data_IF_825609380303
#
_entry.id   IF_825609380303
#
_cell.length_a   1.000
_cell.length_b   1.000
_cell.length_c   1.000
_cell.angle_alpha   90.00
_cell.angle_beta   90.00
_cell.angle_gamma   90.00
#
_symmetry.space_group_name_H-M   'P 1'
#
loop_
_entity.id
_entity.type
_entity.pdbx_description
1 polymer ?
#
# COMPACT_ATOMS: atom_id res chain seq x y z
N UNK A 1 -18.16 14.71 9.63
CA UNK A 1 -16.95 14.67 8.38
C UNK A 1 -15.86 13.72 8.58
N UNK A 2 -16.10 12.69 7.95
CA UNK A 2 -14.77 12.09 7.95
C UNK A 2 -14.31 11.16 6.63
N UNK A 3 -13.18 10.74 6.63
CA UNK A 3 -12.14 10.52 5.22
C UNK A 3 -11.99 8.85 5.49
N UNK A 4 -11.95 8.12 4.33
CA UNK A 4 -11.61 7.06 4.32
C UNK A 4 -10.75 6.39 2.85
N UNK A 5 -10.73 5.24 2.96
CA UNK A 5 -9.52 4.70 1.09
C UNK A 5 -10.44 3.42 1.17
N UNK A 6 -11.09 3.26 0.26
CA UNK A 6 -12.06 1.99 -0.57
C UNK A 6 -11.32 1.55 -1.42
N UNK A 7 -11.25 0.48 -1.45
CA UNK A 7 -10.85 -0.83 -2.98
C UNK A 7 -9.33 -1.03 -2.84
N UNK A 8 -8.22 -0.81 -1.52
CA UNK A 8 -7.25 -0.93 -1.59
C UNK A 8 -7.06 -1.86 -0.83
N UNK A 9 -5.50 -2.37 -0.71
CA UNK A 9 -5.13 -3.82 -0.01
C UNK A 9 -4.48 -3.61 1.40
N UNK A 10 -4.87 -2.15 1.77
CA UNK A 10 -4.61 -1.55 2.86
C UNK A 10 -5.19 -0.19 3.21
N UNK A 11 -5.13 -0.09 4.58
CA UNK A 11 -6.07 1.03 5.33
C UNK A 11 -4.84 2.78 4.81
N UNK A 12 -4.04 2.31 3.78
CA UNK A 12 -2.89 3.49 3.59
C UNK A 12 -3.29 3.86 2.05
N UNK A 13 -3.88 2.93 1.38
CA UNK A 13 -3.68 2.82 -0.33
C UNK A 13 -5.62 2.94 -0.52
N UNK A 14 -5.82 3.71 -1.44
CA UNK A 14 -7.52 3.47 -2.13
C UNK A 14 -7.86 4.91 -2.84
N UNK A 15 -8.96 4.27 -3.32
CA UNK A 15 -9.69 5.74 -3.86
C UNK A 15 -10.18 6.75 -2.08
N UNK A 16 -10.53 7.70 -3.02
CA UNK A 16 -10.25 8.54 -1.62
C UNK A 16 -12.02 9.18 -1.71
N UNK A 17 -12.61 8.77 -0.28
CA UNK A 17 -13.77 9.24 0.07
C UNK A 17 -14.12 9.75 1.24
N UNK A 18 -14.97 10.86 1.16
CA UNK A 18 -15.43 12.01 2.17
C UNK A 18 -17.03 11.82 2.42
N UNK A 19 -16.91 12.09 3.70
CA UNK A 19 -18.38 12.36 4.70
C UNK A 19 -18.77 13.49 4.76
N UNK A 20 -19.90 13.96 4.32
CA UNK A 20 -20.44 15.31 4.84
C UNK A 20 -21.87 15.03 4.35
N UNK A 21 -22.56 15.97 5.60
CA UNK A 21 -23.78 15.60 5.68
C UNK A 21 -24.49 14.25 5.74
N UNK A 22 -23.83 13.20 6.30
CA UNK A 22 -24.10 11.88 6.42
C UNK A 22 -24.01 10.94 4.94
N UNK A 23 -23.67 11.94 4.12
CA UNK A 23 -23.15 10.94 2.82
C UNK A 23 -22.12 11.04 2.47
N UNK A 24 -21.65 9.34 1.96
CA UNK A 24 -20.10 9.18 1.35
C UNK A 24 -20.47 9.87 -0.09
N UNK A 25 -19.02 10.22 -0.67
CA UNK A 25 -19.10 10.30 -1.95
C UNK A 25 -17.25 10.68 -2.16
N UNK A 26 -17.22 10.68 -3.27
CA UNK A 26 -15.78 10.56 -4.36
C UNK A 26 -15.20 11.81 -4.47
N UNK A 27 -13.89 11.93 -4.75
CA UNK A 27 -13.54 13.23 -5.08
C UNK A 27 -12.82 12.98 -6.81
N UNK A 28 -12.85 14.00 -7.57
CA UNK A 28 -11.96 14.14 -8.58
C UNK A 28 -10.84 14.40 -8.97
N UNK A 29 -10.33 13.44 -10.07
CA UNK A 29 -8.86 13.64 -10.22
C UNK A 29 -8.16 14.47 -11.27
N UNK A 30 -9.59 15.55 -11.51
CA UNK A 30 -9.25 16.82 -12.13
C UNK A 30 -8.02 17.54 -11.23
N UNK A 31 -7.18 18.22 -11.31
CA UNK A 31 -6.27 18.95 -10.48
C UNK A 31 -5.29 17.70 -9.83
N UNK A 32 -5.58 16.41 -9.53
CA UNK A 32 -5.46 15.92 -8.33
C UNK A 32 -3.89 15.57 -8.52
N UNK A 33 -3.46 15.73 -6.95
CA UNK A 33 -1.75 15.89 -7.31
C UNK A 33 -1.20 15.11 -5.88
N UNK A 34 0.45 15.04 -5.73
CA UNK A 34 0.85 14.65 -4.56
C UNK A 34 0.75 15.88 -3.50
N UNK A 35 0.38 16.92 -3.27
CA UNK A 35 0.10 17.61 -2.44
C UNK A 35 -1.10 17.16 -2.09
N UNK A 36 -1.86 17.61 -2.59
CA UNK A 36 -3.37 17.04 -2.39
C UNK A 36 -3.77 15.69 -1.55
N UNK A 37 -2.92 14.60 -2.38
CA UNK A 37 -2.64 13.28 -1.79
C UNK A 37 -1.81 13.11 -0.52
N UNK A 38 -0.72 13.98 0.04
CA UNK A 38 0.19 13.75 1.27
C UNK A 38 -0.90 14.95 2.62
N UNK A 39 -1.97 15.51 2.19
CA UNK A 39 -2.94 16.08 2.93
C UNK A 39 -3.50 14.59 3.50
N UNK A 40 -4.46 14.21 2.43
CA UNK A 40 -4.63 12.43 2.89
C UNK A 40 -4.28 11.65 3.69
N UNK A 41 -2.61 11.67 3.08
CA UNK A 41 -2.53 10.18 3.82
C UNK A 41 -1.69 10.97 5.42
N UNK A 42 -1.36 12.44 5.56
CA UNK A 42 -0.92 12.65 6.77
C UNK A 42 -2.32 12.68 7.71
N UNK A 43 -3.33 13.40 6.95
CA UNK A 43 -4.93 13.30 8.03
C UNK A 43 -5.32 11.97 8.04
N UNK A 44 -4.77 10.91 7.18
CA UNK A 44 -4.94 9.20 8.11
C UNK A 44 -3.49 8.53 9.10
N UNK A 45 -2.83 9.52 8.82
CA UNK A 45 -1.51 9.38 9.66
C UNK A 45 -0.95 7.93 9.30
N UNK A 46 -1.30 8.10 7.89
CA UNK A 46 -0.46 7.08 6.98
C UNK A 46 1.34 7.29 6.41
N UNK A 47 1.69 8.36 6.87
CA UNK A 47 2.96 9.28 6.23
C UNK A 47 2.80 10.11 5.76
N UNK A 48 3.58 9.51 4.40
CA UNK A 48 3.36 10.80 3.27
C UNK A 48 2.77 10.29 2.23
N UNK A 49 2.43 11.12 0.72
CA UNK A 49 2.09 10.24 -0.09
C UNK A 49 3.09 9.91 -0.82
N UNK A 50 2.83 8.89 -1.77
CA UNK A 50 4.27 8.39 -2.87
C UNK A 50 3.62 8.30 -4.50
N UNK A 51 1.80 8.40 -4.32
CA UNK A 51 1.07 8.12 -5.18
C UNK A 51 0.05 9.24 -5.44
N UNK A 52 -0.72 9.86 -5.99
CA UNK A 52 -1.86 10.21 -6.21
C UNK A 52 -2.45 9.54 -7.65
N UNK A 53 -3.15 8.44 -7.72
CA UNK A 53 -3.73 7.71 -8.41
C UNK A 53 -4.82 8.18 -8.95
N UNK A 54 -4.90 8.70 -10.38
CA UNK A 54 -6.38 8.82 -11.01
C UNK A 54 -6.76 7.64 -11.65
N UNK A 55 -8.53 8.41 -12.36
CA UNK A 55 -8.81 7.32 -13.55
C UNK A 55 -9.75 6.11 -12.84
N UNK A 56 -9.81 6.08 -11.88
CA UNK A 56 -10.39 5.17 -11.07
C UNK A 56 -9.46 3.98 -10.46
N UNK A 57 -8.40 4.21 -10.31
CA UNK A 57 -7.58 2.85 -10.37
C UNK A 57 -7.53 1.55 -8.82
N UNK A 58 -8.59 2.49 -8.10
CA UNK A 58 -8.49 1.49 -6.99
C UNK A 58 -10.58 0.74 -7.14
N UNK A 59 -10.80 0.95 -8.32
CA UNK A 59 -12.21 1.25 -8.98
C UNK A 59 -12.93 2.28 -8.50
N UNK A 60 -14.15 2.15 -9.41
CA UNK A 60 -14.93 3.20 -9.09
C UNK A 60 -16.24 3.67 -7.67
N UNK A 61 -15.88 4.82 -7.40
CA UNK A 61 -17.30 5.14 -6.63
C UNK A 61 -18.71 4.78 -6.96
N UNK A 62 -19.49 5.33 -5.63
CA UNK A 62 -20.56 5.56 -5.92
C UNK A 62 -21.45 7.19 -5.03
N UNK A 63 -22.39 7.50 -5.40
CA UNK A 63 -23.03 8.57 -4.92
C UNK A 63 -22.22 9.94 -5.34
N UNK A 64 -22.22 10.61 -4.87
CA UNK A 64 -21.99 11.87 -5.37
C UNK A 64 -20.47 12.18 -5.41
N UNK A 65 -19.99 13.32 -6.11
CA UNK A 65 -19.01 13.61 -6.37
C UNK A 65 -18.56 14.96 -5.71
N UNK A 66 -17.89 14.94 -4.40
CA UNK A 66 -18.21 16.06 -3.14
C UNK A 66 -17.26 17.46 -3.73
N UNK A 67 -15.56 16.96 -4.23
CA UNK A 67 -14.86 17.80 -4.62
C UNK A 67 -14.27 17.67 -6.13
N UNK A 68 -13.86 18.14 -6.60
CA UNK A 68 -13.59 18.55 -8.20
C UNK A 68 -12.00 20.00 -7.78
N UNK A 69 -11.06 19.76 -8.89
CA UNK A 69 -10.48 20.78 -8.71
C UNK A 69 -9.59 20.84 -7.73
N UNK A 70 -9.00 20.23 -6.42
CA UNK A 70 -8.47 20.43 -5.37
C UNK A 70 -7.02 20.61 -5.55
N UNK A 71 -6.98 21.50 -4.32
CA UNK A 71 -4.92 22.61 -4.77
C UNK A 71 -5.02 23.03 -3.39
N UNK A 72 -5.00 21.64 -2.52
CA UNK A 72 -3.93 22.09 -1.29
C UNK A 72 -2.66 22.21 -1.65
N UNK A 73 -2.10 23.12 -0.71
CA UNK A 73 -0.52 23.27 -0.76
C UNK A 73 0.25 22.23 0.10
N UNK A 74 -0.07 21.79 0.44
CA UNK A 74 0.27 20.31 1.47
C UNK A 74 0.96 20.45 2.86
N UNK A 75 0.24 21.79 3.51
CA UNK A 75 0.18 22.05 4.71
C UNK A 75 -0.79 21.85 5.48
N UNK A 76 -1.90 21.83 4.80
CA UNK A 76 -3.48 21.71 5.47
C UNK A 76 -3.59 20.57 6.58
N UNK A 77 -4.26 20.86 7.15
CA UNK A 77 -4.53 19.39 8.50
C UNK A 77 -5.69 18.28 7.84
N UNK A 78 -6.70 18.40 7.07
CA UNK A 78 -7.37 17.59 6.87
C UNK A 78 -8.11 18.35 4.87
N UNK A 79 -8.55 17.40 4.35
CA UNK A 79 -8.87 17.77 2.82
C UNK A 79 -9.54 18.37 2.94
N UNK A 80 -10.59 19.19 3.64
CA UNK A 80 -11.60 19.94 3.48
C UNK A 80 -10.96 21.35 4.16
N UNK A 81 -9.90 21.88 3.82
CA UNK A 81 -8.92 23.03 4.40
C UNK A 81 -8.63 23.63 2.73
N UNK A 82 -8.53 22.48 1.92
CA UNK A 82 -7.87 22.56 0.65
C UNK A 82 -8.75 23.54 -0.45
N UNK A 83 -8.51 24.69 -1.08
CA UNK A 83 -9.39 25.00 -1.46
C UNK A 83 -9.52 24.04 -2.52
N UNK A 84 -10.95 23.81 -3.55
CA UNK A 84 -11.25 22.63 -4.32
C UNK A 84 -13.07 23.75 -4.88
N UNK A 85 -13.30 23.14 -5.74
CA UNK A 85 -14.31 23.12 -6.62
C UNK A 85 -15.46 22.11 -6.14
N UNK A 86 -16.57 22.85 -5.67
CA UNK A 86 -18.04 21.89 -5.64
C UNK A 86 -19.03 21.41 -6.87
N UNK A 87 -18.86 22.08 -7.85
CA UNK A 87 -19.53 22.11 -9.02
C UNK A 87 -18.40 21.08 -10.00
N UNK A 88 -18.72 20.43 -11.19
CA UNK A 88 -17.74 18.98 -11.34
C UNK A 88 -18.67 18.52 -13.10
N UNK A 89 -17.72 18.15 -13.77
CA UNK A 89 -18.28 17.45 -14.89
C UNK A 89 -17.89 16.22 -14.90
N UNK A 90 -17.11 15.89 -13.89
CA UNK A 90 -16.44 14.29 -13.83
C UNK A 90 -17.69 13.47 -13.89
N UNK A 91 -17.39 12.36 -14.00
CA UNK A 91 -17.55 10.94 -14.15
C UNK A 91 -16.55 10.03 -12.92
N UNK A 92 -17.31 8.99 -12.18
CA UNK A 92 -17.05 7.73 -11.28
C UNK A 92 -15.52 6.81 -12.00
N UNK A 93 -15.29 7.60 -13.02
CA UNK A 93 -14.10 7.26 -14.03
C UNK A 93 -12.69 7.90 -13.73
N UNK A 94 -13.24 8.89 -13.07
CA UNK A 94 -12.40 10.21 -12.59
C UNK A 94 -11.82 10.42 -11.15
N UNK A 95 -12.74 8.83 -9.92
CA UNK A 95 -12.09 9.30 -8.58
C UNK A 95 -10.61 8.64 -8.45
N UNK A 96 -10.51 10.02 -7.86
CA UNK A 96 -9.53 10.37 -7.45
C UNK A 96 -9.01 9.13 -6.52
N UNK A 97 -7.46 8.54 -5.97
CA UNK A 97 -7.22 7.66 -5.32
C UNK A 97 -5.84 8.18 -4.84
N UNK A 98 -5.47 7.65 -3.71
CA UNK A 98 -3.74 7.31 -3.32
C UNK A 98 -2.87 6.66 -2.82
N UNK A 99 -1.61 6.50 -2.44
CA UNK A 99 -1.25 5.37 -2.06
C UNK A 99 0.00 6.28 -1.12
N UNK A 100 0.18 5.78 0.32
CA UNK A 100 0.43 6.42 1.20
C UNK A 100 2.05 5.47 1.78
N UNK A 101 3.08 6.35 2.31
CA UNK A 101 4.20 5.79 2.58
C UNK A 101 4.36 4.69 3.00
N UNK A 102 3.32 4.54 4.09
CA UNK A 102 3.19 3.47 5.34
C UNK A 102 1.95 2.17 4.67
N UNK A 103 2.02 2.48 3.43
CA UNK A 103 1.30 1.10 2.31
C UNK A 103 2.51 -0.20 2.61
N UNK A 104 2.43 -1.64 2.43
CA UNK A 104 3.36 -2.05 1.84
C UNK A 104 2.38 -3.07 1.07
N UNK A 105 3.05 -3.45 -0.79
CA UNK A 105 2.81 -4.35 -1.28
C UNK A 105 3.17 -5.43 -1.27
N UNK A 106 2.89 -6.10 -1.78
CA UNK A 106 3.76 -7.76 -1.74
C UNK A 106 3.83 -8.15 -3.31
N UNK A 107 4.43 -8.85 -3.36
CA UNK A 107 5.03 -9.70 -4.75
C UNK A 107 5.47 -10.77 -4.84
N UNK A 108 5.43 -12.25 -5.66
CA UNK A 108 6.88 -12.70 -5.42
C UNK A 108 7.65 -13.03 -7.02
N UNK A 109 8.91 -12.45 -7.24
CA UNK A 109 9.58 -12.13 -7.95
C UNK A 109 10.31 -13.66 -8.93
N UNK A 110 10.05 -13.76 -9.89
CA UNK A 110 11.27 -14.63 -10.58
C UNK A 110 11.12 -15.97 -10.17
N UNK A 111 9.65 -16.85 -9.68
CA UNK A 111 9.18 -17.94 -9.30
C UNK A 111 8.04 -18.29 -11.44
N UNK A 112 7.62 -19.63 -11.36
CA UNK A 112 6.80 -19.83 -12.12
C UNK A 112 5.57 -19.16 -12.05
N UNK A 113 5.03 -18.55 -10.78
CA UNK A 113 3.57 -18.05 -10.95
C UNK A 113 3.64 -16.64 -9.76
N UNK A 114 2.84 -16.38 -9.11
CA UNK A 114 2.26 -15.15 -8.36
C UNK A 114 2.51 -16.30 -6.78
N UNK A 115 2.51 -17.22 -6.32
CA UNK A 115 2.84 -17.82 -5.27
C UNK A 115 4.46 -18.40 -5.20
N UNK A 116 5.09 -18.34 -6.23
CA UNK A 116 6.82 -18.54 -6.05
C UNK A 116 7.23 -17.55 -6.33
N UNK A 117 8.66 -17.25 -5.69
CA UNK A 117 9.86 -16.48 -6.26
C UNK A 117 10.39 -15.75 -4.84
N UNK A 118 11.08 -14.36 -5.29
CA UNK A 118 11.59 -13.48 -4.21
C UNK A 118 10.57 -13.00 -3.60
N UNK A 119 10.61 -12.91 -2.17
CA UNK A 119 9.73 -11.98 -1.00
C UNK A 119 9.90 -10.55 -1.82
N UNK A 120 9.04 -9.84 -2.22
CA UNK A 120 9.49 -8.09 -2.53
C UNK A 120 8.03 -6.97 -1.90
N UNK A 121 8.59 -6.23 -1.45
CA UNK A 121 7.91 -5.40 -0.75
C UNK A 121 7.97 -3.67 -1.33
N UNK A 122 7.01 -3.70 -1.42
CA UNK A 122 6.71 -1.63 -1.63
C UNK A 122 6.87 -1.30 -0.58
N UNK A 123 7.56 -0.33 0.12
CA UNK A 123 7.50 0.01 1.21
C UNK A 123 8.16 2.20 0.66
N UNK A 124 7.52 2.79 1.38
CA UNK A 124 7.87 4.06 1.09
C UNK A 124 8.44 4.61 0.22
N UNK A 125 7.58 3.93 -1.63
CA UNK A 125 8.17 4.19 -2.73
C UNK A 125 9.16 3.87 -3.18
N UNK A 126 10.01 2.71 -2.90
CA UNK A 126 10.21 1.89 -2.93
C UNK A 126 10.48 0.26 -2.96
N UNK A 127 10.28 -0.32 -4.04
CA UNK A 127 10.88 -2.06 -4.27
C UNK A 127 11.67 -2.03 -3.34
N UNK A 128 11.81 -3.18 -2.74
CA UNK A 128 12.57 -3.41 -1.42
C UNK A 128 12.83 -5.32 -1.49
N UNK A 129 13.93 -6.05 -0.94
CA UNK A 129 14.12 -7.26 -0.65
C UNK A 129 14.29 -7.35 0.85
N UNK A 130 13.44 -8.77 0.98
CA UNK A 130 13.36 -9.15 2.67
C UNK A 130 14.87 -9.81 3.15
N UNK A 131 15.44 -9.98 3.94
CA UNK A 131 16.80 -10.28 4.31
C UNK A 131 16.20 -12.26 5.08
N UNK A 132 16.83 -12.76 4.06
CA UNK A 132 16.35 -14.41 4.92
C UNK A 132 16.89 -14.75 6.21
N UNK A 133 17.92 -13.82 7.01
CA UNK A 133 18.70 -14.02 8.63
C UNK A 133 16.99 -14.16 9.51
N UNK A 134 16.45 -13.01 8.92
CA UNK A 134 15.35 -13.22 9.75
C UNK A 134 13.94 -13.96 9.50
N UNK A 135 14.05 -14.58 8.16
CA UNK A 135 13.21 -15.49 7.62
C UNK A 135 12.48 -16.72 7.40
N UNK A 136 11.68 -16.88 8.65
CA UNK A 136 11.17 -18.20 9.32
C UNK A 136 10.04 -18.62 8.41
N UNK A 137 9.35 -19.38 9.00
CA UNK A 137 8.06 -20.34 8.90
C UNK A 137 7.10 -19.41 8.99
N UNK A 138 6.68 -18.74 10.45
CA UNK A 138 6.22 -17.67 10.49
C UNK A 138 5.88 -16.98 9.61
N UNK A 139 7.02 -15.84 9.40
CA UNK A 139 6.67 -14.74 8.35
C UNK A 139 6.33 -15.30 7.10
N UNK A 140 7.09 -16.71 6.27
CA UNK A 140 6.45 -17.46 5.18
C UNK A 140 4.89 -17.66 5.12
N UNK A 141 4.86 -18.29 6.15
CA UNK A 141 3.13 -18.34 6.41
C UNK A 141 2.37 -17.47 6.06
N UNK A 142 2.78 -16.18 7.12
CA UNK A 142 1.91 -14.71 6.79
C UNK A 142 2.13 -14.30 5.55
N UNK A 143 2.84 -14.65 4.75
CA UNK A 143 3.20 -14.17 3.49
C UNK A 143 2.31 -14.97 2.45
N UNK A 144 2.33 -15.98 1.94
CA UNK A 144 1.73 -16.91 1.65
C UNK A 144 0.11 -16.85 1.88
N UNK A 145 -0.42 -16.70 3.02
CA UNK A 145 -1.95 -16.47 3.42
C UNK A 145 -2.14 -15.43 2.96
N UNK A 146 -1.46 -14.10 3.33
CA UNK A 146 -1.89 -12.63 2.70
C UNK A 146 -1.95 -12.52 1.35
N UNK A 147 -1.31 -13.92 0.29
CA UNK A 147 -1.27 -13.81 -1.40
C UNK A 147 -2.18 -14.85 -1.48
N UNK A 148 -2.92 -15.66 -0.68
CA UNK A 148 -3.94 -16.21 -1.00
C UNK A 148 -3.38 -17.94 -1.62
N UNK A 149 -2.09 -18.01 -1.39
CA UNK A 149 -1.40 -19.42 -2.00
C UNK A 149 -1.14 -20.55 -1.05
N UNK A 150 -1.94 -20.46 -0.49
CA UNK A 150 -2.22 -21.26 0.47
C UNK A 150 -1.22 -21.95 2.10
N UNK A 151 -0.07 -22.67 1.67
CA UNK A 151 0.83 -22.77 2.96
C UNK A 151 2.33 -23.43 1.97
N UNK A 152 3.07 -22.66 3.13
CA UNK A 152 4.65 -22.51 2.60
C UNK A 152 4.88 -24.20 2.73
N UNK A 153 5.71 -24.39 1.53
CA UNK A 153 6.20 -25.53 0.70
C UNK A 153 8.23 -25.84 1.02
N UNK A 154 9.10 -24.33 1.02
CA UNK A 154 10.25 -23.63 1.06
C UNK A 154 10.42 -22.64 1.32
N UNK A 155 11.46 -22.50 1.81
CA UNK A 155 12.32 -20.94 1.90
C UNK A 155 13.66 -20.73 1.00
N UNK A 156 13.36 -20.89 -0.03
CA UNK A 156 14.36 -20.35 -0.93
C UNK A 156 15.46 -19.06 -0.88
N UNK A 157 16.71 -19.01 -0.93
CA UNK A 157 17.51 -17.42 -0.26
C UNK A 157 17.91 -17.14 -2.30
N UNK A 158 17.65 -16.13 -2.02
CA UNK A 158 18.20 -15.19 -3.37
C UNK A 158 19.31 -14.65 -2.98
N UNK A 159 19.67 -13.63 -4.24
CA UNK A 159 20.50 -12.42 -3.54
C UNK A 159 19.76 -11.08 -3.68
N UNK A 160 20.15 -10.28 -3.07
CA UNK A 160 19.72 -8.53 -2.99
C UNK A 160 19.73 -7.87 -4.97
N UNK A 161 18.70 -7.36 -5.31
CA UNK A 161 18.47 -7.00 -6.32
C UNK A 161 18.07 -6.04 -6.44
N UNK A 162 17.10 -5.23 -5.74
CA UNK A 162 16.52 -4.39 -4.77
C UNK A 162 17.50 -3.05 -3.63
N UNK A 163 16.92 -1.57 -4.28
CA UNK A 163 17.57 -1.10 -3.24
C UNK A 163 17.25 -0.73 -1.64
N UNK A 164 16.15 -0.92 -1.71
CA UNK A 164 16.14 -1.34 -0.24
C UNK A 164 16.06 -2.62 0.68
N UNK A 165 15.94 -2.59 1.59
CA UNK A 165 15.91 -4.12 2.60
C UNK A 165 15.39 -3.74 3.94
N UNK A 166 14.35 -5.02 3.86
CA UNK A 166 13.82 -5.24 4.95
C UNK A 166 13.91 -6.36 5.92
N UNK A 167 13.63 -6.31 6.73
CA UNK A 167 13.21 -7.29 7.98
C UNK A 167 11.93 -7.52 8.43
N UNK A 168 11.55 -9.23 9.16
CA UNK A 168 10.40 -9.00 9.48
C UNK A 168 10.63 -9.93 10.67
N UNK A 169 9.89 -9.73 11.44
CA UNK A 169 10.05 -10.60 12.95
C UNK A 169 8.52 -11.00 13.65
N UNK A 170 7.88 -11.81 13.40
CA UNK A 170 6.47 -12.51 13.69
C UNK A 170 6.67 -12.76 14.99
N UNK A 171 6.33 -12.65 16.17
CA UNK A 171 5.92 -13.25 17.30
C UNK A 171 5.03 -14.23 17.49
N UNK A 172 3.96 -14.46 16.18
CA UNK A 172 2.87 -15.25 16.34
C UNK A 172 2.48 -14.95 14.94
N UNK A 173 1.37 -15.75 14.45
CA UNK A 173 0.65 -15.81 13.00
C UNK A 173 -0.21 -14.23 13.27
N UNK A 174 0.48 -13.31 12.53
CA UNK A 174 -0.52 -12.29 12.04
C UNK A 174 -1.31 -12.19 10.89
N UNK A 175 -2.42 -11.26 10.63
CA UNK A 175 -2.85 -10.87 9.90
C UNK A 175 -2.25 -10.77 8.38
N UNK A 176 -1.27 -9.89 8.49
CA UNK A 176 -0.10 -9.48 7.30
C UNK A 176 0.94 -9.45 8.13
N UNK A 177 2.18 -9.46 7.59
CA UNK A 177 3.46 -8.82 7.80
C UNK A 177 3.47 -7.64 7.95
N UNK A 178 3.23 -6.52 8.17
CA UNK A 178 2.82 -5.02 8.37
C UNK A 178 2.46 -5.00 10.00
N UNK A 179 2.09 -6.18 10.46
CA UNK A 179 1.94 -5.91 11.70
C UNK A 179 2.73 -6.77 13.01
N UNK A 180 3.48 -7.30 12.12
CA UNK A 180 4.72 -8.08 12.49
C UNK A 180 5.78 -6.99 13.43
N UNK A 181 7.02 -7.42 13.83
CA UNK A 181 7.84 -6.30 14.04
C UNK A 181 9.00 -6.16 12.83
N UNK A 182 8.77 -4.95 12.66
CA UNK A 182 10.17 -4.95 10.94
C UNK A 182 10.57 -3.40 10.99
N UNK A 183 11.85 -3.67 10.46
CA UNK A 183 12.73 -2.37 10.24
C UNK A 183 13.07 -2.43 8.81
N UNK A 184 13.51 -1.09 7.88
CA UNK A 184 13.48 -0.96 7.07
C UNK A 184 15.02 -0.22 6.79
N UNK A 185 16.00 -0.78 6.21
CA UNK A 185 17.22 -0.49 5.45
C UNK A 185 18.50 0.09 7.12
N UNK A 186 18.28 -1.17 7.68
CA UNK A 186 19.24 -1.02 8.93
C UNK A 186 19.76 -2.48 8.70
N UNK A 187 21.43 -1.56 8.79
CA UNK A 187 22.64 -2.74 8.61
C UNK A 187 22.44 -4.05 9.55
N UNK A 188 22.40 -3.69 10.22
CA UNK A 188 22.21 -5.36 11.20
C UNK A 188 20.25 -5.35 11.49
N UNK A 189 19.46 -6.77 11.22
CA UNK A 189 20.71 -8.27 10.23
C UNK A 189 20.84 -8.12 9.16
N UNK A 190 20.92 -7.52 8.34
CA UNK A 190 21.05 -7.33 7.08
C UNK A 190 22.35 -7.61 6.00
N UNK A 191 23.18 -7.65 7.25
CA UNK A 191 24.88 -7.09 6.44
C UNK A 191 25.38 -7.89 5.75
N UNK A 192 25.07 -9.51 5.97
CA UNK A 192 25.31 -10.72 5.07
C UNK A 192 24.45 -11.69 5.11
N UNK A 193 23.10 -10.84 5.06
CA UNK A 193 22.11 -11.77 4.68
C UNK A 193 21.77 -11.86 2.58
N UNK A 194 21.17 -13.07 2.58
CA UNK A 194 20.68 -13.23 1.52
C UNK A 194 18.80 -12.47 1.19
N UNK A 195 18.24 -12.38 -0.17
CA UNK A 195 16.94 -12.12 -0.10
C UNK A 195 16.66 -12.94 0.06
N UNK A 196 15.43 -12.76 0.86
CA UNK A 196 14.51 -14.29 1.39
C UNK A 196 13.31 -14.38 0.20
N UNK A 197 12.85 -15.67 -0.15
CA UNK A 197 12.14 -16.67 -0.85
C UNK A 197 11.17 -16.80 -0.66
N UNK A 198 10.14 -17.43 -1.26
CA UNK A 198 8.86 -18.00 -0.54
C UNK A 198 8.08 -19.45 -1.52
N UNK A 199 7.89 -20.57 -1.45
CA UNK A 199 7.45 -21.17 -2.19
C UNK A 199 6.19 -21.54 -1.73
N UNK A 200 4.70 -21.33 -1.97
CA UNK A 200 3.82 -21.83 -1.46
C UNK A 200 2.60 -22.88 -2.16
N UNK A 201 1.99 -23.71 -1.87
CA UNK A 201 1.63 -24.44 -2.13
C UNK A 201 0.31 -24.34 -3.35
N UNK A 202 -0.11 -23.44 -3.33
CA UNK A 202 -1.15 -22.55 -3.81
C UNK A 202 -0.61 -21.91 -5.41
N UNK A 203 -1.35 -22.27 -6.67
CA UNK A 203 -1.21 -21.17 -7.63
C UNK A 203 -2.39 -19.64 -7.37
N UNK A 204 -1.61 -18.76 -7.83
CA UNK A 204 -2.54 -17.40 -7.51
C UNK A 204 -3.79 -17.49 -8.06
N UNK A 205 -4.64 -17.25 -7.44
CA UNK A 205 -6.05 -16.89 -7.88
C UNK A 205 -6.13 -15.25 -8.35
#
# INVERSE_FOLDING_TARGET
RALRLVGGRSSCEGRVELEQEGTWGTVCDDGWDISDADVVCRQLRCGRAVRAPGNATFGRGHGPILRDEVQCQGHERDLWECPAMLEHDCSHKEDAGVVCSEHQEWRLSGGRDGCAGRAEVFFRGTWSTVCNSTWYDTEATVLCRTLGCGDVLQRPAFTHTLPGKMTYMCGSLQPSLAQCHWTFNKSAPCYQSGAAGVICNGTAS
#
